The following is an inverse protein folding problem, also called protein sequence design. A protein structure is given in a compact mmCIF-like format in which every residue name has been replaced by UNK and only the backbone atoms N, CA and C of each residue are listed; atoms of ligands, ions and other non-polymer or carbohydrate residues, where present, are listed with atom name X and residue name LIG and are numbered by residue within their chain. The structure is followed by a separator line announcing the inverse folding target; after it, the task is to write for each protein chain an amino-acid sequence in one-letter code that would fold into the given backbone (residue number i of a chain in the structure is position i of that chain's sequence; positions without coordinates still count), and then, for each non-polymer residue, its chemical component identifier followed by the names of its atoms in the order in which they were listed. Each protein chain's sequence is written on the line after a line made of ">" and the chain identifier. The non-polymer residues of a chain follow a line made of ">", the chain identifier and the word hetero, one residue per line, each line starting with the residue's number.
data_IF_405243657416
#
_entry.id   IF_405243657416
#
_cell.length_a   1.000
_cell.length_b   1.000
_cell.length_c   1.000
_cell.angle_alpha   90.00
_cell.angle_beta   90.00
_cell.angle_gamma   90.00
#
_symmetry.space_group_name_H-M   'P 1'
#
loop_
_entity.id
_entity.type
_entity.pdbx_description
1 polymer ?
#
# COMPACT_ATOMS: atom_id res chain seq x y z
N UNK A 1 -13.28 -34.30 -8.63
CA UNK A 1 -14.27 -33.29 -8.59
C UNK A 1 -13.20 -32.24 -8.41
N UNK A 2 -12.46 -31.74 -9.35
CA UNK A 2 -11.59 -30.10 -9.17
C UNK A 2 -12.64 -29.07 -9.46
N UNK A 3 -12.38 -28.38 -8.15
CA UNK A 3 -13.56 -27.15 -7.85
C UNK A 3 -12.59 -26.10 -7.97
N UNK A 4 -12.70 -25.56 -9.47
CA UNK A 4 -12.33 -24.43 -9.65
C UNK A 4 -12.54 -23.33 -9.26
N UNK A 5 -12.24 -22.59 -8.01
CA UNK A 5 -12.28 -21.14 -7.79
C UNK A 5 -12.03 -20.55 -8.14
N UNK A 6 -13.44 -19.95 -8.76
CA UNK A 6 -13.44 -18.51 -9.68
C UNK A 6 -12.89 -17.08 -8.81
N UNK A 7 -11.19 -16.60 -8.75
CA UNK A 7 -11.08 -15.50 -8.64
C UNK A 7 -12.17 -14.37 -9.41
N UNK A 8 -13.35 -13.83 -8.98
CA UNK A 8 -13.81 -12.44 -9.44
C UNK A 8 -12.60 -11.51 -9.15
N UNK A 9 -12.04 -11.15 -10.02
CA UNK A 9 -11.46 -10.20 -10.17
C UNK A 9 -12.36 -8.80 -10.10
N UNK A 10 -12.85 -8.20 -9.18
CA UNK A 10 -13.86 -7.30 -8.57
C UNK A 10 -12.33 -5.90 -8.94
N UNK A 11 -13.02 -5.70 -10.39
CA UNK A 11 -12.79 -4.53 -10.79
C UNK A 11 -13.39 -3.27 -9.57
N UNK A 12 -12.65 -2.61 -9.20
CA UNK A 12 -12.57 -1.73 -8.05
C UNK A 12 -12.17 -0.70 -8.94
N UNK A 13 -13.33 -0.01 -9.79
CA UNK A 13 -13.46 1.15 -10.29
C UNK A 13 -12.78 2.33 -9.18
N UNK A 14 -11.83 2.29 -8.74
CA UNK A 14 -11.05 3.35 -8.28
C UNK A 14 -10.88 4.46 -9.15
N UNK A 15 -11.94 5.70 -9.13
CA UNK A 15 -12.05 6.54 -9.81
C UNK A 15 -10.71 7.05 -10.23
N UNK A 16 -10.23 6.97 -11.40
CA UNK A 16 -8.62 7.61 -11.63
C UNK A 16 -8.71 9.15 -11.06
N UNK A 17 -9.71 9.86 -11.06
CA UNK A 17 -9.53 11.15 -9.92
C UNK A 17 -8.97 10.97 -8.50
N UNK A 18 -9.46 9.74 -7.75
CA UNK A 18 -9.42 10.23 -6.78
C UNK A 18 -8.05 9.87 -6.11
N UNK A 19 -7.11 8.41 -7.15
CA UNK A 19 -5.80 8.56 -7.13
C UNK A 19 -4.68 9.64 -7.25
N UNK A 20 -5.74 10.06 -8.38
CA UNK A 20 -4.66 11.93 -9.07
C UNK A 20 -5.39 12.81 -8.42
N UNK A 21 -5.96 13.01 -7.34
CA UNK A 21 -6.11 14.00 -6.66
C UNK A 21 -4.80 13.63 -5.29
N UNK A 22 -4.51 12.65 -5.63
CA UNK A 22 -2.73 12.12 -4.98
C UNK A 22 -3.25 11.21 -3.24
N UNK A 23 -4.78 10.45 -3.41
CA UNK A 23 -4.49 9.76 -2.43
C UNK A 23 -4.18 8.57 -2.24
N UNK A 24 -3.62 8.01 -1.24
CA UNK A 24 -3.34 6.43 -1.14
C UNK A 24 -4.92 5.72 -0.62
N UNK A 25 -5.09 4.87 -1.53
CA UNK A 25 -6.19 3.71 -1.78
C UNK A 25 -6.01 2.04 -1.26
N UNK A 26 -6.32 1.90 0.25
CA UNK A 26 -5.49 0.71 0.40
C UNK A 26 -7.07 -0.26 0.48
N UNK A 27 -6.81 -1.84 -0.40
CA UNK A 27 -7.53 -2.54 -0.46
C UNK A 27 -7.07 -4.09 -0.36
N UNK A 28 -7.65 -4.92 -0.07
CA UNK A 28 -8.84 -5.00 0.56
C UNK A 28 -8.52 -4.33 1.81
N UNK A 29 -9.93 -3.97 2.43
CA UNK A 29 -9.66 -2.74 3.79
C UNK A 29 -10.99 -2.86 4.17
N UNK A 30 -11.49 -3.55 5.44
CA UNK A 30 -9.89 -4.64 6.53
C UNK A 30 -9.41 -5.30 5.85
N UNK A 31 -8.35 -5.58 5.66
CA UNK A 31 -7.56 -6.98 5.13
C UNK A 31 -7.82 -8.11 6.39
N UNK A 32 -8.39 -9.42 5.64
CA UNK A 32 -7.97 -10.36 6.23
C UNK A 32 -7.45 -11.41 5.81
N UNK A 33 -7.49 -12.72 6.62
CA UNK A 33 -6.66 -13.65 6.87
C UNK A 33 -6.55 -14.20 5.34
N UNK A 34 -7.84 -14.52 5.18
CA UNK A 34 -8.28 -14.91 3.38
C UNK A 34 -7.86 -14.34 2.46
N UNK A 35 -7.44 -12.82 2.34
CA UNK A 35 -7.14 -12.18 1.31
C UNK A 35 -5.37 -12.22 1.11
N UNK A 36 -5.04 -12.82 1.89
CA UNK A 36 -3.28 -12.50 1.72
C UNK A 36 -2.48 -11.38 1.84
N UNK A 37 -2.84 -10.31 1.65
CA UNK A 37 -2.10 -8.98 1.19
C UNK A 37 -2.73 -7.42 1.45
N UNK A 38 -2.68 -6.42 1.52
CA UNK A 38 -3.27 -5.33 1.22
C UNK A 38 -2.45 -4.78 0.28
N UNK A 39 -3.17 -4.05 -0.88
CA UNK A 39 -2.73 -3.36 -1.63
C UNK A 39 -2.98 -2.05 -1.78
N UNK A 40 -1.82 -1.23 -1.99
CA UNK A 40 -1.67 0.31 -1.36
C UNK A 40 -1.34 0.93 -3.16
N UNK A 41 -2.68 1.95 -3.44
CA UNK A 41 -3.10 2.10 -5.31
C UNK A 41 -2.75 3.43 -4.92
N UNK A 42 -1.80 4.10 -6.02
CA UNK A 42 -1.60 5.38 -5.64
C UNK A 42 -0.52 6.28 -6.83
N UNK A 43 -0.80 7.27 -7.30
CA UNK A 43 -0.25 7.81 -8.41
C UNK A 43 0.79 8.32 -8.21
N UNK A 44 1.79 8.77 -8.72
CA UNK A 44 2.80 9.42 -8.76
C UNK A 44 3.33 10.11 -10.67
N UNK A 45 3.03 11.78 -10.05
CA UNK A 45 3.04 12.70 -11.19
C UNK A 45 4.27 12.58 -11.90
N UNK A 46 5.75 11.82 -11.37
CA UNK A 46 6.86 11.53 -12.05
C UNK A 46 7.24 9.95 -11.16
N UNK A 47 8.57 9.29 -11.83
CA UNK A 47 9.13 8.50 -11.60
C UNK A 47 10.08 8.86 -10.28
N UNK A 48 10.02 8.44 -9.18
CA UNK A 48 11.24 8.98 -8.14
C UNK A 48 11.50 7.99 -6.78
N UNK A 49 12.04 8.84 -5.81
CA UNK A 49 11.97 7.90 -4.64
C UNK A 49 10.86 7.42 -3.96
N UNK A 50 10.57 6.48 -3.43
CA UNK A 50 9.22 6.46 -2.89
C UNK A 50 9.74 5.45 -1.18
N UNK A 51 9.10 6.00 -0.34
CA UNK A 51 9.21 5.76 1.06
C UNK A 51 7.92 4.78 1.29
N UNK A 52 7.93 3.89 2.02
CA UNK A 52 6.13 3.00 2.38
C UNK A 52 6.73 2.64 3.88
N UNK A 53 5.94 3.67 4.65
CA UNK A 53 6.29 3.42 5.95
C UNK A 53 4.52 3.07 6.52
N UNK A 54 4.62 1.45 7.63
CA UNK A 54 3.48 0.93 8.11
C UNK A 54 4.38 1.74 10.21
N UNK A 55 2.95 2.05 10.18
CA UNK A 55 2.93 2.20 11.48
C UNK A 55 1.63 1.71 12.56
N UNK A 56 2.03 1.25 13.72
CA UNK A 56 0.79 1.08 14.89
C UNK A 56 0.08 2.35 15.36
N UNK A 57 -1.15 2.15 15.77
CA UNK A 57 -1.55 3.69 15.95
C UNK A 57 -1.48 4.67 16.92
N UNK A 58 0.16 4.13 17.86
CA UNK A 58 0.39 4.51 18.42
C UNK A 58 2.17 5.35 17.94
N UNK A 59 2.26 5.07 17.15
CA UNK A 59 3.24 5.46 16.04
C UNK A 59 4.57 5.01 15.91
N UNK A 60 4.29 3.30 16.46
CA UNK A 60 6.28 2.35 16.31
C UNK A 60 5.66 1.91 15.17
N UNK A 61 7.08 2.17 14.67
CA UNK A 61 7.16 1.71 13.03
C UNK A 61 6.97 -0.03 13.01
N UNK A 62 6.29 -0.24 11.99
CA UNK A 62 6.49 -1.58 11.74
C UNK A 62 6.92 -2.46 11.12
N UNK A 63 7.11 -1.45 9.68
CA UNK A 63 7.80 -1.99 8.57
C UNK A 63 8.43 -0.88 7.67
N UNK A 64 9.13 -0.73 6.69
CA UNK A 64 9.52 0.32 5.88
C UNK A 64 10.17 -0.41 4.78
N UNK A 65 9.77 0.38 3.84
CA UNK A 65 10.29 -0.16 2.35
C UNK A 65 11.01 1.51 1.86
N UNK A 66 12.25 1.04 0.80
CA UNK A 66 12.96 2.34 0.03
C UNK A 66 12.53 1.69 -1.41
N UNK A 67 12.26 2.55 -1.82
CA UNK A 67 11.76 1.97 -3.99
C UNK A 67 12.73 3.00 -4.30
N UNK A 68 13.58 2.90 -4.92
CA UNK A 68 14.61 3.98 -5.83
C UNK A 68 13.50 4.06 -7.26
N UNK A 69 13.46 5.32 -7.99
CA UNK A 69 12.57 5.50 -9.55
C UNK A 69 12.70 4.38 -10.33
N UNK A 70 11.63 3.99 -10.84
CA UNK A 70 11.10 2.89 -11.78
C UNK A 70 11.30 1.61 -11.36
N UNK A 71 11.38 1.44 -10.34
CA UNK A 71 10.99 0.37 -9.39
C UNK A 71 9.27 0.37 -9.12
N UNK A 72 9.26 -1.29 -8.89
CA UNK A 72 7.83 -1.52 -9.04
C UNK A 72 7.09 -0.81 -7.62
N UNK A 73 6.25 0.37 -7.63
CA UNK A 73 5.71 1.13 -6.84
C UNK A 73 6.45 2.82 -6.77
N UNK A 74 7.44 2.85 -7.75
CA UNK A 74 7.97 3.99 -8.00
C UNK A 74 7.93 4.43 -9.62
N UNK A 75 7.26 3.99 -10.11
CA UNK A 75 7.49 3.90 -11.46
C UNK A 75 6.11 5.59 -11.96
N UNK A 76 6.46 6.49 -12.53
CA UNK A 76 5.37 7.48 -13.23
C UNK A 76 3.64 6.69 -13.41
N UNK A 77 3.05 7.49 -12.90
CA UNK A 77 1.47 6.96 -13.54
C UNK A 77 1.52 6.06 -12.09
N UNK A 78 -0.32 5.26 -12.28
CA UNK A 78 -0.23 4.43 -11.59
C UNK A 78 0.47 3.18 -10.78
N UNK A 79 0.37 3.11 -9.51
CA UNK A 79 1.49 2.59 -8.97
C UNK A 79 0.40 1.52 -8.06
N UNK A 80 1.07 0.25 -7.91
CA UNK A 80 0.17 -0.95 -6.68
C UNK A 80 1.66 -1.47 -5.99
N UNK A 81 1.27 -1.40 -5.10
CA UNK A 81 2.08 -1.77 -3.76
C UNK A 81 1.74 -2.71 -2.74
N UNK A 82 2.23 -4.10 -2.37
CA UNK A 82 1.60 -5.29 -1.37
C UNK A 82 2.28 -5.33 -0.13
N UNK A 83 1.36 -5.35 1.14
CA UNK A 83 1.72 -5.55 1.95
C UNK A 83 1.14 -7.07 2.78
N UNK A 84 1.96 -7.44 3.22
CA UNK A 84 1.53 -9.20 3.38
C UNK A 84 0.95 -9.18 5.18
N UNK A 85 0.84 -7.62 5.67
CA UNK A 85 0.69 -8.00 7.19
C UNK A 85 1.55 -8.25 7.76
N UNK A 86 3.31 -8.36 7.72
CA UNK A 86 4.13 -8.56 8.04
C UNK A 86 5.35 -7.33 8.76
N UNK A 87 5.68 -7.68 10.15
CA UNK A 87 6.38 -6.17 10.24
C UNK A 87 8.21 -6.49 10.01
N UNK A 88 8.42 -5.90 10.15
CA UNK A 88 10.72 -6.13 9.44
C UNK A 88 11.15 -7.29 9.78
N UNK A 89 10.57 -8.13 10.87
CA UNK A 89 10.92 -9.07 11.02
C UNK A 89 10.36 -10.57 10.36
N UNK A 90 9.48 -10.03 9.67
CA UNK A 90 8.69 -11.17 8.73
C UNK A 90 7.71 -12.18 9.57
N UNK A 91 7.18 -11.33 10.64
CA UNK A 91 6.44 -12.03 11.99
C UNK A 91 5.14 -11.55 11.51
N UNK A 92 3.68 -11.86 11.55
CA UNK A 92 2.76 -11.48 11.49
C UNK A 92 2.30 -10.73 12.56
N UNK A 93 1.94 -9.32 12.28
CA UNK A 93 1.13 -8.46 13.01
C UNK A 93 0.07 -8.70 13.93
N UNK A 94 -0.20 -7.84 15.08
CA UNK A 94 -1.79 -8.23 15.60
C UNK A 94 -2.82 -7.74 14.69
N UNK A 95 -3.81 -8.52 14.95
CA UNK A 95 -5.41 -7.46 14.21
C UNK A 95 -5.52 -6.50 15.17
N UNK A 96 -5.95 -5.15 14.46
CA UNK A 96 -5.86 -3.85 14.60
C UNK A 96 -5.53 -2.83 13.51
N UNK A 97 -5.87 -1.70 13.98
CA UNK A 97 -5.88 -0.32 12.45
C UNK A 97 -4.12 -0.04 12.76
N UNK A 98 -3.57 -0.04 11.33
CA UNK A 98 -2.30 0.23 11.02
C UNK A 98 -2.23 1.56 10.18
N UNK A 99 -1.18 2.83 10.42
CA UNK A 99 -1.17 3.88 9.21
C UNK A 99 -0.08 3.06 8.38
N UNK A 100 -0.28 3.41 7.25
CA UNK A 100 0.70 3.26 5.94
C UNK A 100 1.09 4.41 5.17
N UNK A 101 2.06 5.02 5.24
CA UNK A 101 2.76 6.55 4.91
C UNK A 101 3.60 6.18 3.47
N UNK A 102 3.28 7.02 2.72
CA UNK A 102 3.54 6.74 1.04
C UNK A 102 3.78 8.27 0.85
N UNK A 103 5.38 8.44 0.85
CA UNK A 103 6.40 9.24 0.45
C UNK A 103 7.14 9.08 -0.54
N UNK A 104 6.74 9.85 -1.43
CA UNK A 104 7.53 10.28 -3.00
C UNK A 104 8.41 11.38 -3.01
N UNK A 105 9.79 11.45 -3.20
CA UNK A 105 10.11 12.30 -3.38
C UNK A 105 11.80 12.25 -4.28
N UNK A 106 12.18 13.26 -4.53
CA UNK A 106 13.52 13.95 -4.66
C UNK A 106 14.83 13.67 -4.37
N UNK A 107 15.84 14.19 -5.20
CA UNK A 107 16.91 14.92 -3.56
C UNK A 107 17.15 15.95 -3.54
N UNK A 108 15.80 16.98 -4.30
CA UNK A 108 15.42 18.17 -3.56
C UNK A 108 14.16 18.42 -2.76
N UNK A 109 13.12 17.54 -3.15
CA UNK A 109 11.87 18.05 -2.77
C UNK A 109 10.96 16.93 -2.80
N UNK A 110 10.09 16.91 -2.19
CA UNK A 110 8.91 15.85 -1.15
C UNK A 110 7.57 16.50 -2.38
N UNK A 111 7.26 15.64 -3.13
CA UNK A 111 6.08 15.78 -3.77
C UNK A 111 4.91 14.83 -4.01
N UNK A 112 4.83 13.92 -3.04
CA UNK A 112 4.24 13.33 -2.57
C UNK A 112 3.95 12.78 -1.17
N UNK A 113 3.29 13.03 -0.10
CA UNK A 113 2.89 12.62 0.79
C UNK A 113 1.57 12.37 1.39
N UNK A 114 1.26 11.20 1.56
CA UNK A 114 0.03 10.71 1.63
C UNK A 114 -0.24 9.45 2.63
N UNK A 115 -1.41 9.40 3.62
CA UNK A 115 -1.49 8.23 4.48
C UNK A 115 -2.70 7.43 4.54
N UNK A 116 -2.90 5.91 4.29
CA UNK A 116 -3.86 5.38 4.28
C UNK A 116 -4.04 4.60 5.75
N UNK A 117 -5.33 4.38 6.11
CA UNK A 117 -5.44 3.26 7.34
C UNK A 117 -5.55 2.18 6.59
N UNK A 118 -5.11 1.23 7.40
CA UNK A 118 -5.39 -0.15 7.29
C UNK A 118 -5.51 -0.85 8.27
N UNK A 119 -6.91 -1.56 8.63
CA UNK A 119 -7.40 -2.72 9.26
C UNK A 119 -6.66 -4.15 9.20
N UNK A 120 -6.43 -4.61 9.83
CA UNK A 120 -5.76 -6.49 9.52
C UNK A 120 -6.91 -6.95 10.20
N UNK A 121 -7.22 -8.24 10.24
CA UNK A 121 -7.98 -8.84 11.12
C UNK A 121 -7.40 -10.77 10.45
N UNK A 122 -7.32 -11.30 11.61
CA UNK A 122 -6.73 -12.81 11.29
C UNK A 122 -7.88 -13.64 11.29
#
# INVERSE_FOLDING_TARGET
>A
SDTAVAFIDIYIQVPESLVTQGEVVAYPNPFRSQDRKVTLLYYLPAACNVKILVYDTFGNPVRKWELSPNEEGARMGLNRFEWDGRDQKRRRVASGAYIVQVVGFSHTETFFNRTAKVGVVW
#
